data_IF_666470152755
#
_entry.id   IF_666470152755
#
_cell.length_a   1.000
_cell.length_b   1.000
_cell.length_c   1.000
_cell.angle_alpha   90.00
_cell.angle_beta   90.00
_cell.angle_gamma   90.00
#
_symmetry.space_group_name_H-M   'P 1'
#
loop_
_entity.id
_entity.type
_entity.pdbx_description
1 polymer ?
#
# COMPACT_ATOMS: atom_id res chain seq x y z
N UNK A 1 -13.30 2.27 5.98
CA UNK A 1 -13.83 1.84 4.78
C UNK A 1 -15.06 1.66 4.54
N UNK A 2 -15.95 2.23 3.70
CA UNK A 2 -17.39 1.85 3.33
C UNK A 2 -17.34 0.93 2.91
N UNK A 3 -16.41 0.11 2.52
CA UNK A 3 -17.33 -1.18 2.00
C UNK A 3 -17.22 -2.48 2.38
N UNK A 4 -16.73 -2.49 3.98
CA UNK A 4 -16.45 -3.49 4.60
C UNK A 4 -15.00 -4.39 4.59
N UNK A 5 -14.26 -4.20 3.67
CA UNK A 5 -13.21 -4.62 2.84
C UNK A 5 -11.79 -4.89 4.00
N UNK A 6 -12.02 -4.18 5.47
CA UNK A 6 -11.03 -4.15 6.20
C UNK A 6 -11.86 -5.33 7.22
N UNK A 7 -13.00 -5.28 7.39
CA UNK A 7 -13.17 -6.22 7.91
C UNK A 7 -13.67 -7.58 7.63
N UNK A 8 -13.39 -7.60 6.48
CA UNK A 8 -13.52 -9.20 5.73
C UNK A 8 -12.00 -9.46 5.47
N UNK A 9 -11.05 -8.70 5.43
CA UNK A 9 -9.93 -9.26 5.73
C UNK A 9 -9.14 -9.17 6.86
N UNK A 10 -9.18 -8.53 8.08
CA UNK A 10 -9.38 -8.64 8.72
C UNK A 10 -10.11 -10.46 10.15
N UNK A 11 -11.26 -10.17 9.42
CA UNK A 11 -12.06 -11.77 9.71
C UNK A 11 -10.98 -13.14 9.24
N UNK A 12 -10.65 -12.86 7.36
CA UNK A 12 -9.82 -14.20 7.09
C UNK A 12 -8.42 -14.20 7.67
N UNK A 13 -7.96 -12.78 8.01
CA UNK A 13 -6.29 -13.14 8.81
C UNK A 13 -6.43 -13.51 9.98
N UNK A 14 -7.77 -13.50 10.39
CA UNK A 14 -7.59 -13.93 12.25
C UNK A 14 -8.07 -15.54 12.09
N UNK A 15 -9.07 -15.65 11.52
CA UNK A 15 -9.15 -17.20 10.66
C UNK A 15 -8.24 -18.27 10.48
N UNK A 16 -7.22 -17.72 10.13
CA UNK A 16 -5.71 -18.17 9.74
C UNK A 16 -5.06 -18.15 11.16
N UNK A 17 -5.42 -17.55 11.67
CA UNK A 17 -4.21 -16.99 13.20
C UNK A 17 -4.98 -18.69 13.79
N UNK A 18 -6.38 -17.79 13.75
CA UNK A 18 -7.39 -19.68 14.72
C UNK A 18 -6.94 -20.71 14.21
N UNK A 19 -7.19 -21.17 13.34
CA UNK A 19 -6.85 -22.43 12.22
C UNK A 19 -5.08 -23.04 13.13
N UNK A 20 -4.25 -22.16 12.74
CA UNK A 20 -3.10 -22.46 13.10
C UNK A 20 -2.85 -22.76 14.55
N UNK A 21 -3.16 -22.03 15.32
CA UNK A 21 -3.50 -22.39 16.62
C UNK A 21 -4.39 -23.65 17.42
N UNK A 22 -5.22 -24.09 16.86
CA UNK A 22 -6.57 -25.19 16.62
C UNK A 22 -5.64 -25.94 16.00
N UNK A 23 -4.74 -26.36 15.10
CA UNK A 23 -3.69 -27.49 14.46
C UNK A 23 -2.84 -27.24 15.57
N UNK A 24 -1.94 -26.43 16.29
CA UNK A 24 -1.53 -26.87 17.49
C UNK A 24 -2.04 -27.77 18.55
N UNK A 25 -2.82 -26.81 19.13
CA UNK A 25 -3.55 -27.32 20.18
C UNK A 25 -4.29 -28.70 20.05
N UNK A 26 -4.51 -29.23 18.60
CA UNK A 26 -5.45 -30.42 18.39
C UNK A 26 -3.98 -31.99 17.83
N UNK A 27 -2.84 -31.26 18.17
CA UNK A 27 -1.37 -32.29 18.16
C UNK A 27 -0.56 -32.30 17.30
N UNK A 28 -0.96 -31.01 17.14
CA UNK A 28 0.20 -30.33 15.79
C UNK A 28 0.90 -31.54 15.24
N UNK A 29 0.09 -32.14 14.14
CA UNK A 29 0.29 -33.00 12.95
C UNK A 29 1.80 -32.65 12.07
N UNK A 30 1.30 -31.25 11.71
CA UNK A 30 2.62 -30.90 10.41
C UNK A 30 3.77 -30.50 11.40
N UNK A 31 4.03 -30.84 12.73
CA UNK A 31 5.13 -30.24 13.55
C UNK A 31 5.73 -29.34 13.65
N UNK A 32 4.59 -28.33 13.92
CA UNK A 32 4.86 -26.81 13.78
C UNK A 32 5.51 -26.45 14.91
N UNK A 33 6.97 -25.72 14.96
CA UNK A 33 7.59 -24.99 15.93
C UNK A 33 6.97 -23.92 16.28
N UNK A 34 6.40 -23.62 17.57
CA UNK A 34 5.61 -22.58 18.18
C UNK A 34 6.43 -21.43 18.17
N UNK A 35 7.98 -21.72 18.14
CA UNK A 35 8.98 -20.35 18.52
C UNK A 35 8.78 -19.87 17.26
N UNK A 36 8.91 -20.39 15.93
CA UNK A 36 8.91 -19.98 14.61
C UNK A 36 7.27 -19.95 13.59
N UNK A 37 6.31 -19.76 15.07
CA UNK A 37 5.18 -18.73 13.69
C UNK A 37 5.41 -17.32 13.45
N UNK A 38 5.13 -17.22 12.27
CA UNK A 38 5.29 -15.92 11.74
C UNK A 38 4.13 -14.78 11.33
N UNK A 39 3.39 -15.77 11.38
CA UNK A 39 1.51 -15.03 11.40
C UNK A 39 0.89 -14.41 12.50
N UNK A 40 0.60 -13.75 12.39
CA UNK A 40 0.40 -12.40 13.35
C UNK A 40 -1.33 -12.32 13.26
N UNK A 41 -2.12 -11.76 14.23
CA UNK A 41 -3.24 -11.69 14.47
C UNK A 41 -3.25 -10.19 13.83
N UNK A 42 -4.43 -9.62 13.17
CA UNK A 42 -4.74 -7.97 12.71
C UNK A 42 -6.14 -7.58 13.66
N UNK A 43 -5.91 -6.08 13.88
CA UNK A 43 -6.92 -5.35 13.86
C UNK A 43 -6.59 -4.13 13.19
N UNK A 44 -8.43 -3.23 12.90
CA UNK A 44 -8.35 -2.34 12.44
C UNK A 44 -7.95 -0.95 13.07
N UNK A 45 -7.04 -1.08 14.30
CA UNK A 45 -6.47 -0.08 14.63
C UNK A 45 -5.02 -0.30 14.72
N UNK A 46 -4.41 0.89 14.88
CA UNK A 46 -2.81 1.00 15.35
C UNK A 46 -2.61 1.07 16.74
N UNK A 47 -2.82 -0.22 17.15
CA UNK A 47 -2.95 -0.27 18.95
C UNK A 47 -1.59 -0.91 19.15
N UNK A 48 -0.36 0.41 19.90
CA UNK A 48 0.85 -0.49 20.28
C UNK A 48 1.39 -1.27 21.65
N UNK A 49 0.12 -1.33 22.40
CA UNK A 49 -0.18 -2.21 23.20
C UNK A 49 -0.73 -3.65 23.40
N UNK A 50 -0.83 -3.96 21.72
CA UNK A 50 -1.30 -5.33 21.06
C UNK A 50 -0.36 -5.54 20.70
N UNK A 51 0.84 -5.18 19.85
CA UNK A 51 2.03 -5.48 19.39
C UNK A 51 2.99 -6.70 19.69
N UNK A 52 2.97 -6.36 21.40
CA UNK A 52 3.54 -7.71 21.71
C UNK A 52 2.07 -8.08 22.63
N UNK A 53 2.08 -9.00 22.65
CA UNK A 53 0.69 -9.90 23.69
C UNK A 53 1.47 -11.07 23.84
N UNK A 54 0.78 -11.74 24.60
CA UNK A 54 1.16 -13.61 25.36
C UNK A 54 -0.34 -13.90 25.17
N UNK A 55 -0.34 -15.02 23.91
CA UNK A 55 -1.87 -15.72 23.70
C UNK A 55 -2.21 -16.73 24.78
N UNK A 56 -2.79 -17.64 24.26
CA UNK A 56 -3.17 -19.16 25.08
C UNK A 56 -2.86 -19.81 26.44
N UNK A 57 -3.22 -18.62 27.08
CA UNK A 57 -3.51 -18.17 28.86
C UNK A 57 -4.40 -19.23 29.24
N UNK A 58 -4.77 -19.30 30.67
CA UNK A 58 -5.89 -20.01 31.01
C UNK A 58 -5.55 -21.64 31.21
N UNK A 59 -4.74 -22.08 30.80
CA UNK A 59 -4.41 -23.68 31.25
C UNK A 59 -4.94 -24.11 30.20
N UNK A 60 -4.83 -25.81 30.23
CA UNK A 60 -4.39 -26.74 29.29
C UNK A 60 -6.14 -26.91 27.81
N UNK A 61 -6.86 -26.13 28.32
CA UNK A 61 -7.89 -26.12 27.09
C UNK A 61 -7.76 -24.77 26.21
N UNK A 62 -7.21 -24.00 26.48
CA UNK A 62 -6.79 -22.46 26.09
C UNK A 62 -6.11 -22.42 25.30
N UNK A 63 -5.42 -23.17 24.87
CA UNK A 63 -4.44 -23.11 23.62
C UNK A 63 -3.16 -23.27 24.31
N UNK A 64 -2.05 -23.39 22.90
CA UNK A 64 -0.50 -23.24 23.93
C UNK A 64 0.12 -21.61 24.18
N UNK A 65 0.55 -21.61 25.19
CA UNK A 65 0.89 -20.17 25.32
C UNK A 65 2.36 -19.30 24.84
N UNK A 66 2.34 -18.50 23.72
CA UNK A 66 2.78 -18.14 22.71
C UNK A 66 2.97 -16.72 22.75
N UNK A 67 4.09 -15.78 22.50
CA UNK A 67 4.28 -14.36 22.05
C UNK A 67 3.47 -14.76 20.50
N UNK A 68 2.31 -13.51 20.36
CA UNK A 68 1.52 -12.87 19.06
C UNK A 68 1.54 -11.43 19.05
N UNK A 69 0.76 -11.08 18.36
CA UNK A 69 0.39 -9.46 18.23
C UNK A 69 -0.64 -9.46 17.33
N UNK A 70 -1.05 -7.94 17.06
CA UNK A 70 -1.85 -7.63 16.31
C UNK A 70 -1.04 -6.30 15.40
N UNK A 71 -1.28 -6.92 13.83
CA UNK A 71 -0.75 -5.83 13.40
C UNK A 71 -2.18 -5.08 13.01
N UNK A 72 -1.85 -3.96 11.99
CA UNK A 72 -3.06 -3.18 11.74
C UNK A 72 -3.43 -3.75 10.42
N UNK A 73 -4.73 -3.50 10.16
CA UNK A 73 -5.36 -4.53 9.05
C UNK A 73 -5.02 -4.13 8.02
N UNK A 74 -4.16 -3.15 7.28
CA UNK A 74 -3.83 -2.57 6.11
C UNK A 74 -2.24 -3.04 6.09
N UNK A 75 -1.66 -3.56 7.16
CA UNK A 75 -0.37 -3.93 7.00
C UNK A 75 -0.50 -5.66 6.76
N UNK A 76 -0.89 -5.87 7.05
CA UNK A 76 -1.78 -7.56 6.55
C UNK A 76 -1.40 -8.26 4.96
N UNK A 77 -0.46 -9.32 5.35
CA UNK A 77 -0.48 -9.65 4.32
C UNK A 77 -1.81 -9.98 3.08
N UNK A 78 -2.65 -10.59 3.76
CA UNK A 78 -3.81 -10.53 3.28
C UNK A 78 -4.42 -9.64 2.48
N UNK A 79 -4.30 -8.30 2.94
CA UNK A 79 -5.05 -7.18 2.26
C UNK A 79 -3.86 -7.37 0.88
N UNK A 80 -2.36 -7.15 1.08
CA UNK A 80 -1.78 -7.20 -0.16
C UNK A 80 -2.10 -8.07 -1.29
N UNK A 81 -2.32 -9.41 -0.91
CA UNK A 81 -2.77 -10.07 -1.63
C UNK A 81 -4.06 -9.95 -2.14
N UNK A 82 -5.43 -9.75 -1.79
CA UNK A 82 -6.03 -9.03 -1.56
C UNK A 82 -6.26 -7.82 -3.09
N UNK A 83 -5.85 -7.07 -3.30
CA UNK A 83 -5.01 -6.05 -4.16
C UNK A 83 -4.78 -6.29 -4.97
N UNK A 84 -3.46 -7.66 -5.28
CA UNK A 84 -3.20 -8.05 -6.41
C UNK A 84 -3.81 -9.40 -6.93
N UNK A 85 -4.30 -9.45 -6.72
CA UNK A 85 -5.24 -10.66 -7.01
C UNK A 85 -6.37 -10.50 -8.15
N UNK A 86 -6.13 -11.27 -9.13
CA UNK A 86 -6.78 -11.06 -10.30
C UNK A 86 -8.74 -11.44 -10.99
N UNK A 87 -8.86 -12.68 -9.90
CA UNK A 87 -10.10 -12.98 -9.59
C UNK A 87 -10.27 -13.75 -8.33
N UNK A 88 -11.61 -14.72 -8.14
CA UNK A 88 -11.69 -14.93 -6.93
C UNK A 88 -10.32 -16.86 -6.84
N UNK A 89 -10.07 -17.54 -7.79
CA UNK A 89 -9.40 -18.60 -8.08
C UNK A 89 -7.98 -18.02 -7.88
N UNK A 90 -7.36 -17.06 -8.55
CA UNK A 90 -5.89 -16.00 -8.29
C UNK A 90 -5.94 -15.87 -6.87
N UNK A 91 -6.71 -15.60 -6.28
CA UNK A 91 -7.09 -14.73 -4.91
C UNK A 91 -6.79 -16.08 -4.05
N UNK A 92 -7.65 -17.62 -3.77
CA UNK A 92 -7.33 -18.65 -3.48
C UNK A 92 -6.40 -19.00 -3.34
N UNK A 93 -5.59 -19.10 -4.52
CA UNK A 93 -4.47 -19.82 -4.89
C UNK A 93 -3.17 -18.85 -4.08
N UNK A 94 -3.22 -17.16 -4.32
CA UNK A 94 -2.43 -16.66 -3.29
C UNK A 94 -2.58 -16.60 -2.04
N UNK A 95 -4.06 -17.11 -1.53
CA UNK A 95 -4.14 -17.28 0.36
C UNK A 95 -2.99 -18.24 0.30
N UNK A 96 -3.14 -19.74 -0.92
CA UNK A 96 -3.13 -20.62 -0.12
C UNK A 96 -1.17 -21.09 0.24
N UNK A 97 -0.37 -19.74 -0.60
CA UNK A 97 0.93 -19.66 -0.74
C UNK A 97 1.26 -19.26 0.18
N UNK A 98 0.47 -18.19 1.08
CA UNK A 98 1.17 -17.43 2.64
C UNK A 98 1.73 -18.54 3.29
N UNK A 99 2.72 -18.04 3.93
CA UNK A 99 3.79 -18.77 4.94
C UNK A 99 3.17 -18.16 6.33
N UNK A 100 2.87 -19.53 7.18
CA UNK A 100 2.69 -18.77 8.61
C UNK A 100 3.03 -19.53 9.15
N UNK A 101 4.03 -20.44 9.18
CA UNK A 101 5.31 -20.91 10.35
C UNK A 101 6.35 -21.41 9.44
N UNK A 102 6.58 -21.90 10.79
CA UNK A 102 8.18 -23.83 9.94
C UNK A 102 7.80 -24.60 11.09
N UNK A 103 8.45 -25.55 10.20
CA UNK A 103 8.55 -26.69 11.01
C UNK A 103 9.38 -26.86 12.03
N UNK A 104 10.23 -27.77 13.06
CA UNK A 104 10.63 -28.09 13.78
C UNK A 104 12.22 -28.59 13.01
N UNK A 105 11.73 -29.16 11.70
CA UNK A 105 12.93 -29.56 10.74
C UNK A 105 12.97 -27.73 9.84
N UNK A 106 12.67 -26.74 9.98
CA UNK A 106 12.90 -25.88 9.28
C UNK A 106 11.96 -25.85 7.87
N UNK A 107 10.77 -27.00 7.55
CA UNK A 107 10.50 -26.33 6.56
C UNK A 107 8.79 -25.40 6.78
N UNK A 108 8.68 -24.72 5.52
CA UNK A 108 7.23 -23.77 5.63
C UNK A 108 6.35 -24.31 5.73
N UNK A 109 5.53 -23.66 6.65
CA UNK A 109 3.83 -24.35 6.51
C UNK A 109 3.12 -23.19 6.12
N UNK A 110 2.30 -23.25 5.10
CA UNK A 110 1.50 -22.50 4.57
C UNK A 110 0.18 -22.17 4.66
N UNK A 111 -0.70 -21.45 4.28
CA UNK A 111 -2.35 -21.80 4.71
C UNK A 111 -2.89 -23.32 3.65
N UNK A 112 -2.48 -23.11 2.63
CA UNK A 112 -2.94 -24.34 2.02
C UNK A 112 -2.71 -25.73 3.31
N UNK A 113 -1.60 -26.06 3.75
CA UNK A 113 -1.32 -27.25 4.60
C UNK A 113 -2.03 -27.36 5.64
N UNK A 114 -2.94 -25.81 6.33
CA UNK A 114 -3.66 -25.93 7.18
C UNK A 114 -5.75 -25.70 6.40
N UNK A 115 -5.54 -25.92 5.45
CA UNK A 115 -6.71 -26.17 4.45
C UNK A 115 -7.77 -24.79 4.51
N UNK A 116 -6.94 -23.21 4.60
CA UNK A 116 -7.50 -22.28 5.21
C UNK A 116 -8.34 -21.55 3.94
N UNK A 117 -7.52 -21.78 2.74
CA UNK A 117 -7.62 -20.89 1.65
C UNK A 117 -8.94 -20.82 1.06
N UNK A 118 -10.05 -21.99 1.39
CA UNK A 118 -11.31 -22.07 1.05
C UNK A 118 -11.88 -20.73 1.46
N UNK A 119 -11.71 -21.18 2.77
CA UNK A 119 -13.08 -20.52 3.91
C UNK A 119 -12.11 -18.85 4.25
N UNK A 120 -10.95 -18.62 3.70
CA UNK A 120 -10.42 -17.11 3.54
C UNK A 120 -11.01 -16.70 2.12
N UNK A 121 -11.03 -17.49 1.10
CA UNK A 121 -11.69 -16.54 -0.08
C UNK A 121 -13.13 -16.64 0.17
N UNK A 122 -13.90 -17.17 0.20
CA UNK A 122 -15.90 -17.35 0.84
C UNK A 122 -15.76 -16.23 1.96
N UNK A 123 -14.76 -15.74 2.64
CA UNK A 123 -15.17 -14.31 3.85
C UNK A 123 -14.34 -13.12 2.86
N UNK A 124 -13.28 -13.02 2.16
CA UNK A 124 -13.16 -11.91 0.73
C UNK A 124 -13.84 -12.27 -0.37
N UNK A 125 -15.01 -12.83 -0.35
CA UNK A 125 -15.74 -13.19 -1.91
C UNK A 125 -16.21 -11.43 -2.29
N UNK A 126 -16.85 -10.70 -1.38
CA UNK A 126 -17.78 -9.63 -1.83
C UNK A 126 -16.36 -8.50 -1.66
N UNK A 127 -15.75 -8.41 -0.77
CA UNK A 127 -14.17 -7.66 -0.45
C UNK A 127 -13.50 -7.50 -1.71
N UNK A 128 -13.58 -8.63 -2.57
CA UNK A 128 -12.43 -8.66 -4.31
C UNK A 128 -13.30 -7.68 -5.54
N UNK A 129 -14.59 -7.37 -4.70
CA UNK A 129 -15.41 -6.05 -5.80
C UNK A 129 -14.79 -5.08 -5.51
N UNK A 130 -14.71 -4.03 -6.63
CA UNK A 130 -14.26 -2.60 -5.80
C UNK A 130 -15.29 -1.66 -5.95
N UNK A 131 -15.63 -1.02 -5.05
CA UNK A 131 -16.65 0.16 -4.58
C UNK A 131 -16.49 1.29 -5.61
N UNK A 132 -17.52 1.71 -6.16
CA UNK A 132 -17.90 3.00 -6.82
C UNK A 132 -18.47 3.95 -6.34
N UNK A 133 -18.03 5.48 -6.11
CA UNK A 133 -18.33 5.94 -5.22
C UNK A 133 -18.55 7.50 -6.20
N UNK A 134 -19.45 8.31 -6.10
CA UNK A 134 -19.20 9.49 -6.17
C UNK A 134 -18.73 10.83 -5.64
N UNK A 135 -17.50 11.46 -6.24
CA UNK A 135 -17.24 12.60 -5.27
C UNK A 135 -18.19 13.82 -4.95
N UNK A 136 -17.81 14.44 -4.23
CA UNK A 136 -18.53 16.11 -3.93
C UNK A 136 -18.55 16.64 -5.30
N UNK A 137 -17.54 16.39 -6.21
CA UNK A 137 -17.65 17.55 -7.63
C UNK A 137 -17.83 16.34 -8.36
N UNK A 138 -18.92 15.30 -8.26
CA UNK A 138 -19.69 14.35 -8.87
C UNK A 138 -18.72 13.76 -10.57
N UNK A 139 -16.89 13.53 -10.01
CA UNK A 139 -16.32 12.66 -10.54
C UNK A 139 -16.62 11.05 -9.76
N UNK A 140 -16.67 9.81 -10.72
CA UNK A 140 -16.56 8.86 -10.29
C UNK A 140 -15.35 8.46 -9.74
N UNK A 141 -15.32 7.45 -8.72
CA UNK A 141 -13.77 7.12 -7.77
C UNK A 141 -14.27 5.63 -7.70
N UNK A 142 -13.09 5.08 -7.78
CA UNK A 142 -13.13 3.64 -7.41
C UNK A 142 -11.82 3.75 -5.77
N UNK A 143 -12.88 3.00 -4.69
CA UNK A 143 -12.26 2.81 -3.66
C UNK A 143 -11.74 1.11 -3.06
N UNK A 144 -11.14 0.83 -3.49
CA UNK A 144 -10.62 -0.73 -3.24
C UNK A 144 -8.86 -0.65 -2.71
N UNK A 145 -9.30 -1.25 -1.97
CA UNK A 145 -7.63 -1.97 -0.87
C UNK A 145 -7.44 -0.29 -0.24
N UNK A 146 -6.02 -1.02 0.56
CA UNK A 146 -5.27 0.26 0.77
C UNK A 146 -3.82 -0.10 1.72
N UNK A 147 -2.97 -0.95 1.50
CA UNK A 147 -1.78 -1.82 1.95
C UNK A 147 -0.94 -0.35 1.97
N UNK A 148 0.01 -0.83 3.05
CA UNK A 148 0.82 0.38 3.36
C UNK A 148 1.72 -0.09 2.37
N UNK A 149 2.40 1.28 1.96
CA UNK A 149 3.86 1.26 0.79
C UNK A 149 4.73 0.55 1.40
N UNK A 150 5.41 1.00 2.77
CA UNK A 150 6.56 0.55 3.43
C UNK A 150 6.45 -1.36 3.93
N UNK A 151 5.00 -1.72 3.67
CA UNK A 151 4.79 -2.86 3.60
C UNK A 151 4.63 -3.86 2.71
N UNK A 152 3.79 -3.65 1.77
CA UNK A 152 3.71 -4.00 0.33
C UNK A 152 3.79 -3.05 -1.28
N UNK A 153 2.67 -3.58 -1.91
CA UNK A 153 3.29 -2.08 -3.12
C UNK A 153 2.27 -1.11 -3.08
N UNK A 154 1.21 -0.48 -1.68
CA UNK A 154 1.24 0.47 -1.39
C UNK A 154 0.34 1.24 -2.02
N UNK A 155 -0.48 0.74 -2.94
CA UNK A 155 -1.49 1.62 -3.67
C UNK A 155 -3.17 0.31 -3.90
N UNK A 156 -4.24 1.53 -4.71
CA UNK A 156 -5.23 0.76 -4.52
C UNK A 156 -5.02 -0.96 -5.34
N UNK A 157 -6.34 -1.35 -5.78
CA UNK A 157 -6.32 -3.20 -6.34
C UNK A 157 -5.84 -2.88 -7.89
N UNK A 158 -5.50 -3.60 -8.37
CA UNK A 158 -4.99 -3.90 -9.57
C UNK A 158 -6.77 -3.49 -10.11
N UNK A 159 -7.90 -4.58 -9.90
CA UNK A 159 -9.11 -4.30 -10.45
C UNK A 159 -10.14 -3.27 -10.83
N UNK A 160 -9.62 -2.35 -9.67
CA UNK A 160 -10.04 -1.13 -9.62
C UNK A 160 -9.46 -0.25 -10.59
N UNK A 161 -8.50 -0.52 -10.47
CA UNK A 161 -7.25 0.27 -11.66
C UNK A 161 -8.05 0.12 -13.11
N UNK A 162 -7.90 -1.21 -13.34
CA UNK A 162 -8.49 -1.86 -14.74
C UNK A 162 -9.97 -1.39 -14.82
N UNK A 163 -10.58 -1.50 -13.91
CA UNK A 163 -12.03 -1.23 -14.10
C UNK A 163 -12.11 0.15 -14.20
N UNK A 164 -11.64 1.29 -13.80
CA UNK A 164 -11.74 2.29 -14.12
C UNK A 164 -10.92 2.94 -15.77
N UNK A 165 -9.64 2.04 -15.83
CA UNK A 165 -9.81 2.31 -17.35
C UNK A 165 -10.37 1.33 -18.27
N UNK A 166 -11.37 0.74 -17.79
CA UNK A 166 -12.93 0.17 -18.85
C UNK A 166 -13.81 1.20 -18.82
N UNK A 167 -14.02 2.22 -18.07
CA UNK A 167 -14.81 2.78 -17.61
C UNK A 167 -15.04 4.01 -18.16
N UNK A 168 -13.87 4.95 -18.25
CA UNK A 168 -13.18 6.08 -18.32
C UNK A 168 -12.19 6.50 -19.46
N UNK A 169 -12.28 7.77 -20.12
CA UNK A 169 -11.56 7.90 -21.25
C UNK A 169 -10.00 7.90 -20.38
N UNK A 170 -9.84 8.43 -19.41
CA UNK A 170 -8.92 8.86 -18.29
C UNK A 170 -8.78 8.17 -17.24
N UNK A 171 -8.06 7.52 -16.12
CA UNK A 171 -7.73 7.09 -15.16
C UNK A 171 -6.71 7.44 -14.80
N UNK A 172 -7.25 8.30 -13.24
CA UNK A 172 -6.08 8.30 -12.27
C UNK A 172 -6.02 7.57 -11.11
N UNK A 173 -4.62 7.56 -10.71
CA UNK A 173 -4.53 6.69 -9.61
C UNK A 173 -3.16 6.86 -9.12
N UNK A 174 -3.51 6.58 -7.27
CA UNK A 174 -2.46 6.55 -6.77
C UNK A 174 -1.37 5.62 -6.87
N UNK A 175 0.26 6.26 -6.90
CA UNK A 175 1.07 5.00 -7.05
C UNK A 175 1.58 4.95 -5.74
N UNK A 176 0.89 5.33 -4.74
CA UNK A 176 1.20 4.71 -3.29
C UNK A 176 2.43 6.15 -2.52
N UNK A 177 2.83 5.93 -1.12
CA UNK A 177 3.04 6.91 -0.37
C UNK A 177 4.96 7.07 -0.83
N UNK A 178 4.88 8.00 -0.95
CA UNK A 178 6.72 8.14 -1.35
C UNK A 178 7.26 8.27 -3.23
N UNK A 179 7.26 8.91 -3.61
CA UNK A 179 8.05 8.57 -5.37
C UNK A 179 9.47 7.80 -5.32
N UNK A 180 10.20 7.54 -4.21
CA UNK A 180 11.26 6.35 -4.35
C UNK A 180 10.84 5.37 -3.23
N UNK A 181 9.54 5.06 -2.97
CA UNK A 181 9.26 3.97 -2.29
C UNK A 181 7.83 3.81 -2.57
N UNK A 182 6.53 4.06 -2.93
CA UNK A 182 5.32 3.47 -3.35
C UNK A 182 5.24 3.63 -4.85
N UNK A 183 5.74 4.90 -5.69
CA UNK A 183 5.96 4.76 -6.78
C UNK A 183 6.73 3.84 -7.55
N UNK A 184 8.29 3.24 -7.39
CA UNK A 184 9.00 2.20 -7.29
C UNK A 184 7.70 0.29 -7.44
N UNK A 185 7.65 0.84 -5.84
CA UNK A 185 6.77 -0.77 -6.19
C UNK A 185 5.23 -0.74 -6.52
N UNK A 186 5.17 0.46 -7.25
CA UNK A 186 3.70 0.56 -8.24
C UNK A 186 4.43 0.18 -9.48
N UNK A 187 5.45 0.62 -10.02
CA UNK A 187 6.00 0.37 -11.12
C UNK A 187 6.58 -0.97 -11.41
N UNK A 188 7.13 -1.74 -10.18
CA UNK A 188 7.71 -2.70 -10.10
C UNK A 188 6.86 -4.20 -9.76
N UNK A 189 6.12 -3.84 -9.16
CA UNK A 189 5.05 -4.52 -8.49
C UNK A 189 3.85 -4.70 -9.13
N UNK A 190 3.02 -3.47 -8.55
CA UNK A 190 1.62 -3.51 -9.40
C UNK A 190 1.86 -3.70 -11.03
N UNK A 191 2.10 -2.66 -11.72
CA UNK A 191 2.11 -2.20 -13.18
C UNK A 191 3.25 -3.59 -13.29
N UNK A 192 4.30 -4.19 -13.42
CA UNK A 192 4.45 -5.29 -13.89
C UNK A 192 3.72 -6.72 -13.86
N UNK A 193 2.92 -7.05 -12.53
CA UNK A 193 2.06 -8.08 -12.03
C UNK A 193 0.83 -7.83 -13.21
N UNK A 194 0.22 -6.85 -13.27
CA UNK A 194 -0.67 -6.48 -14.23
C UNK A 194 -1.12 -6.54 -15.99
N UNK A 195 0.14 -5.92 -16.04
CA UNK A 195 0.34 -5.13 -17.11
C UNK A 195 0.12 -4.08 -17.38
N UNK A 196 -0.39 -3.39 -16.59
CA UNK A 196 -0.60 -1.78 -16.52
C UNK A 196 0.65 -0.79 -17.16
N UNK A 197 0.37 0.12 -17.63
CA UNK A 197 1.63 1.00 -18.42
C UNK A 197 1.04 2.23 -18.21
N UNK A 198 1.28 3.26 -16.92
CA UNK A 198 0.97 3.75 -16.98
C UNK A 198 1.65 5.25 -18.24
N UNK A 199 0.60 6.25 -18.68
CA UNK A 199 0.68 7.00 -20.02
C UNK A 199 1.87 8.39 -19.18
N UNK A 200 1.63 8.50 -17.59
CA UNK A 200 2.30 9.90 -17.58
C UNK A 200 2.10 9.74 -15.83
N UNK A 201 3.00 10.24 -15.02
CA UNK A 201 2.88 10.40 -13.65
C UNK A 201 3.41 11.99 -13.27
N UNK A 202 2.40 12.20 -12.51
CA UNK A 202 2.50 13.54 -11.74
C UNK A 202 3.15 13.58 -10.22
N UNK A 203 4.22 13.76 -10.47
CA UNK A 203 4.52 14.35 -8.47
C UNK A 203 4.51 15.12 -7.99
N UNK A 204 3.74 15.12 -7.28
CA UNK A 204 3.12 16.02 -6.31
C UNK A 204 4.37 15.95 -5.27
N UNK A 205 4.77 17.71 -5.10
CA UNK A 205 5.56 18.13 -4.17
C UNK A 205 5.24 19.37 -3.16
N UNK A 206 5.20 19.26 -2.21
CA UNK A 206 5.21 20.29 -1.22
C UNK A 206 6.17 21.39 -0.91
N UNK A 207 5.36 22.74 -0.79
CA UNK A 207 6.49 23.88 -0.31
C UNK A 207 7.08 23.61 1.13
N UNK A 208 6.90 22.53 1.79
CA UNK A 208 6.83 22.22 3.51
C UNK A 208 8.49 21.09 3.23
N UNK A 209 7.98 20.22 2.42
CA UNK A 209 9.08 19.09 2.05
C UNK A 209 10.27 19.52 1.52
N UNK A 210 10.10 20.39 0.41
CA UNK A 210 11.08 21.38 -0.25
C UNK A 210 12.13 22.27 0.77
N UNK A 211 11.32 23.02 1.56
CA UNK A 211 12.07 23.37 2.88
C UNK A 211 12.77 22.64 3.96
N UNK A 212 12.09 21.56 4.08
CA UNK A 212 12.67 20.17 4.75
C UNK A 212 13.97 19.71 4.32
N UNK A 213 14.36 19.12 2.99
CA UNK A 213 15.16 18.80 2.25
C UNK A 213 16.43 19.71 2.51
N UNK A 214 15.98 21.04 2.00
CA UNK A 214 16.77 22.09 2.44
C UNK A 214 17.51 22.39 3.75
N UNK A 215 17.10 21.59 4.94
CA UNK A 215 17.65 21.58 5.75
C UNK A 215 16.55 22.70 7.34
N UNK A 216 15.74 23.17 7.09
CA UNK A 216 15.10 23.39 7.82
C UNK A 216 14.43 22.88 8.45
N UNK A 217 14.21 22.95 10.23
CA UNK A 217 13.38 22.53 11.10
C UNK A 217 12.21 21.95 10.73
N UNK A 218 11.64 21.09 11.65
CA UNK A 218 10.60 20.66 11.34
C UNK A 218 9.36 21.71 12.12
N UNK A 219 9.33 22.55 13.28
CA UNK A 219 8.53 23.28 13.39
C UNK A 219 8.46 24.46 13.26
N UNK A 220 9.36 25.04 11.88
CA UNK A 220 9.90 26.42 11.41
C UNK A 220 9.22 26.07 10.02
N UNK A 221 8.93 25.03 9.31
CA UNK A 221 8.24 24.70 7.64
C UNK A 221 7.29 26.01 7.67
N UNK A 222 6.57 26.87 8.52
CA UNK A 222 5.45 27.54 8.40
C UNK A 222 6.38 29.09 7.98
N UNK A 223 7.00 29.38 8.07
CA UNK A 223 8.01 30.37 7.83
C UNK A 223 8.74 30.44 6.36
N UNK A 224 9.17 31.77 5.88
CA UNK A 224 9.41 31.85 4.64
C UNK A 224 10.92 31.52 4.25
N UNK A 225 11.15 30.23 3.64
CA UNK A 225 12.93 30.65 3.04
C UNK A 225 13.11 29.94 2.19
N UNK A 226 13.21 31.02 1.27
CA UNK A 226 13.80 30.64 -0.48
C UNK A 226 14.92 29.97 -0.43
N UNK A 227 15.96 30.09 0.64
CA UNK A 227 17.42 29.47 0.39
C UNK A 227 17.43 28.17 0.24
N UNK A 228 16.26 27.89 1.44
CA UNK A 228 16.23 26.29 2.06
C UNK A 228 15.62 25.70 0.96
N UNK A 229 14.26 26.50 0.09
CA UNK A 229 13.55 26.16 -0.67
C UNK A 229 14.28 25.31 -2.39
N UNK A 230 14.98 26.48 -2.66
CA UNK A 230 16.01 26.39 -3.39
C UNK A 230 17.65 24.99 -3.26
N UNK A 231 17.58 24.91 -1.98
CA UNK A 231 18.73 23.49 -1.70
C UNK A 231 17.57 22.40 -1.73
N UNK A 232 16.44 22.36 -1.32
CA UNK A 232 15.36 21.15 -1.92
C UNK A 232 15.06 20.54 -3.10
N UNK A 233 15.43 21.61 -3.95
CA UNK A 233 15.10 21.26 -5.20
C UNK A 233 16.09 20.29 -6.12
N UNK A 234 16.94 20.05 -5.48
CA UNK A 234 17.82 19.19 -5.90
C UNK A 234 17.17 17.19 -5.49
N UNK A 235 16.43 17.12 -4.45
CA UNK A 235 15.65 16.20 -4.38
C UNK A 235 14.57 15.57 -5.31
N UNK A 236 13.51 16.89 -4.87
CA UNK A 236 12.74 16.79 -6.72
C UNK A 236 12.76 16.44 -7.85
N UNK A 237 14.49 17.36 -8.19
CA UNK A 237 14.78 16.94 -9.49
C UNK A 237 15.59 15.38 -9.82
N UNK A 238 15.74 14.72 -8.83
CA UNK A 238 16.15 13.29 -8.77
C UNK A 238 14.65 12.24 -9.12
N UNK A 239 13.60 12.49 -8.40
CA UNK A 239 12.49 12.27 -8.36
C UNK A 239 11.85 12.17 -9.90
N UNK A 240 12.06 13.18 -10.73
CA UNK A 240 11.74 13.93 -11.48
C UNK A 240 12.38 13.01 -12.58
N UNK A 241 13.71 12.81 -12.24
CA UNK A 241 14.62 11.86 -13.75
C UNK A 241 14.99 10.72 -13.34
N UNK A 242 14.37 10.11 -12.11
CA UNK A 242 14.23 8.81 -11.84
C UNK A 242 12.52 8.04 -12.63
N UNK A 243 11.53 9.23 -12.88
CA UNK A 243 10.37 8.91 -13.80
C UNK A 243 10.74 9.07 -15.46
N UNK A 244 11.83 9.65 -15.50
CA UNK A 244 12.48 10.22 -17.16
C UNK A 244 13.02 9.12 -17.53
N UNK A 245 13.74 8.84 -17.06
CA UNK A 245 15.05 8.02 -17.30
C UNK A 245 15.06 6.60 -16.83
N UNK A 246 14.87 5.96 -15.61
CA UNK A 246 14.66 4.92 -15.47
C UNK A 246 13.56 4.19 -16.03
N UNK A 247 11.77 4.88 -15.49
CA UNK A 247 10.82 4.24 -16.26
C UNK A 247 10.57 4.86 -17.89
N UNK A 248 11.01 6.01 -18.38
CA UNK A 248 10.75 6.54 -19.42
C UNK A 248 9.43 6.80 -19.95
N UNK A 249 8.80 7.44 -18.88
CA UNK A 249 7.76 8.13 -18.79
C UNK A 249 7.87 9.54 -18.57
N UNK A 250 6.40 10.28 -19.54
CA UNK A 250 6.40 11.71 -19.15
C UNK A 250 6.05 11.93 -17.82
N UNK A 251 6.87 13.56 -17.09
CA UNK A 251 6.69 13.55 -15.80
C UNK A 251 6.17 15.10 -15.70
N UNK A 252 5.05 15.35 -14.72
CA UNK A 252 4.94 16.76 -14.62
C UNK A 252 4.80 16.61 -13.15
N UNK A 253 5.36 18.21 -12.22
CA UNK A 253 5.14 18.31 -10.75
C UNK A 253 4.32 19.31 -10.89
N UNK A 254 3.37 18.74 -9.89
CA UNK A 254 2.26 19.87 -9.19
C UNK A 254 2.72 20.22 -7.59
N UNK A 255 2.67 21.53 -7.68
CA UNK A 255 3.18 22.37 -6.28
C UNK A 255 2.08 22.12 -5.54
N UNK A 256 2.05 21.51 -4.62
CA UNK A 256 1.12 21.86 -3.24
C UNK A 256 1.72 22.73 -2.44
N UNK A 257 0.94 24.35 -2.40
CA UNK A 257 1.33 25.02 -1.50
C UNK A 257 0.10 25.12 -0.12
N UNK A 258 0.24 25.30 1.32
CA UNK A 258 -0.81 25.62 2.10
C UNK A 258 -0.74 26.50 2.24
N UNK A 259 -1.99 27.21 3.00
CA UNK A 259 -2.46 28.35 3.14
C UNK A 259 -1.12 29.50 3.80
N UNK A 260 -0.18 28.64 4.40
CA UNK A 260 0.66 29.54 4.97
C UNK A 260 1.60 29.81 4.26
N UNK A 261 1.88 28.96 3.10
CA UNK A 261 3.09 29.92 2.40
C UNK A 261 3.01 30.80 1.59
N UNK A 262 3.70 31.39 1.45
CA UNK A 262 4.00 32.92 1.02
C UNK A 262 3.39 32.88 -0.90
N UNK A 263 3.13 33.89 -1.80
CA UNK A 263 2.95 33.59 -2.63
C UNK A 263 4.57 34.13 -3.52
N UNK A 264 5.61 33.94 -2.86
CA UNK A 264 6.63 34.26 -3.21
C UNK A 264 7.40 32.42 -4.00
N UNK A 265 7.09 31.61 -2.86
CA UNK A 265 7.37 30.46 -3.05
C UNK A 265 6.72 29.57 -4.18
N UNK A 266 5.46 29.91 -4.94
CA UNK A 266 5.09 29.60 -6.44
C UNK A 266 5.48 29.83 -6.95
N UNK A 267 5.86 31.32 -7.09
CA UNK A 267 6.20 32.10 -8.17
C UNK A 267 7.22 31.79 -9.01
N UNK A 268 8.17 31.00 -8.11
CA UNK A 268 9.65 30.58 -8.82
C UNK A 268 9.26 28.96 -9.42
N UNK A 269 7.96 28.81 -9.60
CA UNK A 269 7.22 27.70 -10.43
C UNK A 269 8.08 27.60 -11.80
N UNK A 270 8.32 29.06 -12.19
CA UNK A 270 8.87 29.10 -13.77
C UNK A 270 10.25 28.36 -14.02
N UNK A 271 11.24 28.35 -13.23
CA UNK A 271 12.42 28.27 -13.23
C UNK A 271 12.67 26.61 -12.99
N UNK A 272 12.03 26.04 -12.48
CA UNK A 272 11.43 24.44 -12.03
C UNK A 272 10.54 24.29 -13.14
N UNK A 273 9.71 24.98 -14.14
CA UNK A 273 9.19 24.49 -15.21
C UNK A 273 10.13 24.39 -16.54
N UNK A 274 10.77 25.40 -16.52
CA UNK A 274 11.70 26.05 -17.90
C UNK A 274 12.54 24.27 -18.09
N UNK A 275 13.13 23.96 -16.62
CA UNK A 275 13.78 22.76 -16.60
C UNK A 275 12.88 21.31 -16.86
N UNK A 276 11.50 21.58 -17.07
CA UNK A 276 10.45 20.34 -17.77
C UNK A 276 10.02 20.55 -19.04
N UNK A 277 10.33 21.76 -19.41
CA UNK A 277 9.96 21.82 -20.76
C UNK A 277 10.60 20.93 -21.74
N UNK A 278 9.90 20.44 -22.81
CA UNK A 278 9.29 20.06 -23.94
C UNK A 278 8.28 18.86 -23.68
N UNK A 279 7.32 18.95 -22.98
CA UNK A 279 6.22 17.73 -23.34
C UNK A 279 5.41 18.25 -24.76
N UNK A 280 5.26 17.49 -25.63
CA UNK A 280 4.16 17.50 -26.71
C UNK A 280 2.92 17.53 -26.25
N UNK A 281 2.15 17.89 -26.65
CA UNK A 281 0.58 17.58 -26.34
C UNK A 281 0.18 15.84 -26.43
N UNK A 282 1.00 15.19 -25.40
CA UNK A 282 0.38 13.49 -25.60
C UNK A 282 -1.23 13.74 -25.00
N UNK A 283 -1.82 12.58 -26.10
CA UNK A 283 -3.15 12.20 -25.58
C UNK A 283 -3.21 11.86 -23.93
N UNK A 284 -3.53 12.37 -22.89
CA UNK A 284 -3.47 11.59 -21.41
C UNK A 284 -4.38 10.45 -21.35
N UNK A 285 -3.98 9.23 -21.26
CA UNK A 285 -4.55 8.19 -20.96
C UNK A 285 -3.99 7.65 -19.62
N UNK A 286 -4.39 7.59 -18.34
CA UNK A 286 -3.95 7.43 -17.53
C UNK A 286 -2.82 8.58 -16.53
N UNK A 287 -2.97 9.20 -15.55
CA UNK A 287 -2.28 10.29 -14.77
C UNK A 287 -2.05 9.47 -13.45
N UNK A 288 -0.86 9.37 -12.79
CA UNK A 288 -0.37 9.08 -11.44
C UNK A 288 0.03 10.09 -10.92
N UNK A 289 -0.24 9.69 -9.21
CA UNK A 289 0.09 11.22 -8.26
C UNK A 289 0.96 10.16 -7.35
N UNK A 290 2.52 10.35 -7.68
CA UNK A 290 2.99 10.36 -6.34
C UNK A 290 3.32 11.34 -5.29
N UNK A 291 3.28 11.13 -4.05
CA UNK A 291 3.78 12.54 -3.07
C UNK A 291 4.57 12.33 -2.13
N UNK A 292 5.74 12.98 -2.71
CA UNK A 292 6.52 13.14 -2.33
C UNK A 292 6.77 14.16 -0.87
N UNK A 293 6.99 13.51 0.29
CA UNK A 293 6.51 13.83 2.04
C UNK A 293 8.00 14.28 2.00
#
# INVERSE_FOLDING_TARGET
>A
HFTGDFHAIGAANNLLAALLDNHIQQGNALGIDVKQIVWKRCVDMNDRQLRHVIDGLGGKMQGVPREDGFDITVASEVMAVLCLASDITDLKARLGRMIVAYTFDGRPVTAHDLKAEGAMAALLKDALKPNLVQTLEHSPAFIHGGPFANIAHGCNSVTATRMALKLGDYAVTEAGFAADLGAEKFFDIKCRLSGLRPSAVVIVATVRALKYHGGVPKAELGWEDLSALEKGLPNLLHHVNTIRNTFHLPCVVAINAFPTDTALAPARRNSIASSAQEIPPIPMIGMFTACAT
#
